data_IF_285196277430
#
_entry.id   IF_285196277430
#
_cell.length_a   1.000
_cell.length_b   1.000
_cell.length_c   1.000
_cell.angle_alpha   90.00
_cell.angle_beta   90.00
_cell.angle_gamma   90.00
#
_symmetry.space_group_name_H-M   'P 1'
#
loop_
_entity.id
_entity.type
_entity.pdbx_description
1 polymer ?
#
# COMPACT_ATOMS: atom_id res chain seq x y z
N UNK A 1 24.24 -0.24 1.49
CA UNK A 1 23.09 -1.06 1.95
C UNK A 1 22.08 -1.31 1.56
N UNK A 2 21.41 -2.09 1.48
CA UNK A 2 20.05 -2.12 0.53
C UNK A 2 19.04 -1.86 1.35
N UNK A 3 18.77 -0.71 1.20
CA UNK A 3 16.96 -0.09 1.37
C UNK A 3 15.52 -0.71 1.03
N UNK A 4 14.89 -0.60 1.68
CA UNK A 4 13.24 -0.47 1.07
C UNK A 4 12.45 0.35 1.42
N UNK A 5 11.35 1.03 0.08
CA UNK A 5 10.68 1.85 0.62
C UNK A 5 9.18 1.59 0.15
N UNK A 6 8.74 1.83 0.61
CA UNK A 6 6.98 1.49 0.48
C UNK A 6 6.04 2.20 -0.49
N UNK A 7 5.76 1.82 -1.42
CA UNK A 7 4.65 2.31 -2.13
C UNK A 7 3.45 1.56 -2.21
N UNK A 8 2.19 2.33 -2.01
CA UNK A 8 1.03 1.94 -1.53
C UNK A 8 0.15 2.87 -2.31
N UNK A 9 -0.74 1.76 -2.95
CA UNK A 9 -1.84 1.82 -3.97
C UNK A 9 -3.34 1.74 -3.71
N UNK A 10 -4.48 3.17 -3.31
CA UNK A 10 -5.96 2.30 -2.70
C UNK A 10 -6.43 2.19 -4.16
N UNK A 11 -7.41 1.06 -4.84
CA UNK A 11 -7.72 0.51 -5.43
C UNK A 11 -9.24 0.22 -5.27
N UNK A 12 -9.77 0.73 -6.62
CA UNK A 12 -11.13 -0.19 -6.54
C UNK A 12 -11.62 -1.22 -7.25
N UNK A 13 -12.06 -2.41 -6.86
CA UNK A 13 -12.75 -3.62 -8.06
C UNK A 13 -13.91 -3.59 -8.16
N UNK A 14 -14.24 -2.92 -8.58
CA UNK A 14 -16.20 -2.32 -9.07
C UNK A 14 -15.70 -2.72 -10.55
N UNK A 15 -15.03 -2.11 -11.81
CA UNK A 15 -14.52 -2.62 -12.81
C UNK A 15 -13.67 -3.59 -12.71
N UNK A 16 -13.36 -4.04 -13.85
CA UNK A 16 -12.05 -4.46 -14.58
C UNK A 16 -11.60 -4.06 -16.41
N UNK A 17 -10.29 -3.11 -16.19
CA UNK A 17 -9.46 -3.26 -15.18
C UNK A 17 -9.99 -2.72 -13.76
N UNK A 18 -9.20 -2.99 -12.77
CA UNK A 18 -9.04 -2.16 -11.75
C UNK A 18 -9.21 -0.91 -11.71
N UNK A 19 -9.51 0.24 -10.60
CA UNK A 19 -8.89 1.29 -11.02
C UNK A 19 -8.28 1.82 -9.64
N UNK A 20 -7.03 2.35 -9.76
CA UNK A 20 -6.12 3.06 -8.52
C UNK A 20 -5.93 4.26 -8.49
N UNK A 21 -5.69 4.52 -7.49
CA UNK A 21 -5.72 6.41 -6.85
C UNK A 21 -4.31 6.18 -7.14
N UNK A 22 -3.45 7.57 -7.32
CA UNK A 22 -2.67 8.10 -7.04
C UNK A 22 -1.55 7.35 -6.04
N UNK A 23 0.15 6.92 -6.26
CA UNK A 23 0.82 6.23 -5.34
C UNK A 23 1.07 6.73 -3.96
N UNK A 24 0.89 6.50 -2.68
CA UNK A 24 1.41 7.02 -1.67
C UNK A 24 2.86 6.34 -1.66
N UNK A 25 4.03 7.05 -1.39
CA UNK A 25 5.25 6.95 -1.30
C UNK A 25 5.85 6.62 0.17
N UNK A 26 5.74 6.18 0.82
CA UNK A 26 6.10 6.01 2.17
C UNK A 26 8.29 7.14 2.59
N UNK A 27 8.17 7.64 3.17
CA UNK A 27 9.35 8.60 3.66
C UNK A 27 10.18 7.19 4.67
N UNK A 28 9.48 6.14 5.16
CA UNK A 28 10.38 5.33 5.81
C UNK A 28 10.99 4.50 4.83
N UNK A 29 12.42 4.19 5.52
CA UNK A 29 13.21 3.27 5.14
C UNK A 29 13.21 1.79 5.93
N UNK A 30 12.86 0.95 5.10
CA UNK A 30 12.99 -0.74 6.07
C UNK A 30 14.51 -1.09 5.60
N UNK A 31 14.67 -2.55 6.54
CA UNK A 31 15.81 -3.29 6.04
C UNK A 31 15.66 -4.17 5.06
N UNK A 32 14.57 -4.49 5.47
CA UNK A 32 14.18 -5.74 4.30
C UNK A 32 12.98 -5.24 3.55
N UNK A 33 12.91 -6.88 2.93
CA UNK A 33 11.48 -6.64 1.88
C UNK A 33 10.82 -7.26 3.31
N UNK A 34 11.02 -8.20 4.19
CA UNK A 34 9.83 -8.23 4.94
C UNK A 34 9.57 -7.70 5.78
N UNK A 35 10.36 -6.46 6.43
CA UNK A 35 10.07 -5.44 6.92
C UNK A 35 8.57 -4.60 6.28
N UNK A 36 9.66 -4.35 5.27
CA UNK A 36 8.59 -3.41 4.52
C UNK A 36 6.79 -3.73 3.80
N UNK A 37 6.50 -5.27 3.56
CA UNK A 37 5.47 -5.72 3.31
C UNK A 37 4.75 -6.35 4.31
N UNK A 38 5.18 -6.35 5.50
CA UNK A 38 4.68 -6.51 7.40
C UNK A 38 4.06 -4.76 7.36
N UNK A 39 4.80 -3.47 6.80
CA UNK A 39 4.36 -2.30 7.09
C UNK A 39 3.72 -1.96 6.28
N UNK A 40 3.43 -2.67 5.05
CA UNK A 40 2.32 -2.30 4.21
C UNK A 40 0.94 -3.48 4.43
N UNK A 41 1.19 -4.16 5.17
CA UNK A 41 -0.55 -4.90 5.68
C UNK A 41 -0.77 -3.84 6.28
N UNK A 42 -0.12 -3.55 7.29
CA UNK A 42 -0.53 -2.62 8.82
C UNK A 42 -0.98 -1.45 7.98
N UNK A 43 0.05 -0.53 7.15
CA UNK A 43 -0.92 0.77 6.34
C UNK A 43 -2.22 0.35 6.37
N UNK A 44 -2.39 -0.76 4.94
CA UNK A 44 -3.60 -1.02 5.02
C UNK A 44 -4.95 -1.28 5.73
N UNK A 45 -4.98 -1.29 6.64
CA UNK A 45 -5.24 -1.62 7.60
C UNK A 45 -5.72 -0.48 8.00
N UNK A 46 -5.11 0.41 8.87
CA UNK A 46 -5.09 1.93 9.00
C UNK A 46 -6.14 2.34 7.57
N UNK A 47 -5.60 2.27 6.32
CA UNK A 47 -6.45 2.82 5.16
C UNK A 47 -7.89 2.63 5.24
N UNK A 48 -8.71 0.84 5.47
CA UNK A 48 -9.51 0.72 5.44
C UNK A 48 -10.03 0.93 6.84
N UNK A 49 -9.59 1.34 7.78
CA UNK A 49 -10.15 1.58 8.95
C UNK A 49 -10.64 3.08 8.56
N UNK A 50 -10.02 4.31 8.41
CA UNK A 50 -10.02 5.48 7.65
C UNK A 50 -11.08 5.52 6.98
N UNK A 51 -11.44 4.79 5.97
CA UNK A 51 -12.19 5.16 4.88
C UNK A 51 -13.60 4.68 5.23
N UNK A 52 -13.84 3.43 6.22
CA UNK A 52 -14.97 2.55 6.99
C UNK A 52 -15.56 1.54 6.36
N UNK A 53 -16.23 0.69 7.12
CA UNK A 53 -16.68 -0.54 6.77
C UNK A 53 -17.65 -0.34 5.63
N UNK A 54 -18.60 0.58 5.18
CA UNK A 54 -19.70 0.97 4.38
C UNK A 54 -18.91 0.96 2.59
N UNK A 55 -17.83 2.34 2.82
CA UNK A 55 -17.17 3.18 1.50
C UNK A 55 -16.49 1.31 1.07
N UNK A 56 -15.36 0.73 2.02
CA UNK A 56 -14.59 -0.24 1.85
C UNK A 56 -15.20 -1.47 0.81
N UNK A 57 -16.84 -1.71 1.31
CA UNK A 57 -17.70 -2.70 0.67
C UNK A 57 -18.46 -2.55 -0.07
N UNK A 58 -18.73 -0.86 -0.41
CA UNK A 58 -19.73 -0.57 -1.52
C UNK A 58 -18.68 -0.96 -2.56
N UNK A 59 -17.50 0.35 -2.62
CA UNK A 59 -16.40 0.61 -3.91
C UNK A 59 -15.69 -0.57 -3.96
N UNK A 60 -15.57 -1.83 -3.29
CA UNK A 60 -14.88 -3.28 -3.35
C UNK A 60 -13.29 -2.80 -3.31
N UNK A 61 -12.40 -1.81 -2.22
CA UNK A 61 -11.83 -1.06 -2.23
C UNK A 61 -10.96 -1.89 -1.69
N UNK A 62 -9.51 -2.11 -2.20
CA UNK A 62 -8.48 -3.14 -1.43
C UNK A 62 -6.84 -1.90 -1.82
N UNK A 63 -6.17 -2.33 -1.29
CA UNK A 63 -4.43 -1.67 -1.44
C UNK A 63 -4.27 -2.84 -2.49
N UNK A 64 -2.92 -2.17 -3.21
CA UNK A 64 -1.60 -2.89 -3.84
C UNK A 64 -0.69 -2.00 -3.26
N UNK A 65 0.75 -2.76 -3.16
CA UNK A 65 1.65 -2.55 -2.77
C UNK A 65 2.66 -2.41 -3.20
N UNK A 66 3.65 -2.25 -3.66
CA UNK A 66 5.59 -2.78 -3.63
C UNK A 66 6.27 -2.29 -3.06
N UNK A 67 7.55 -3.15 -2.46
CA UNK A 67 8.52 -2.48 -1.51
C UNK A 67 9.95 -2.04 -2.73
N UNK A 68 10.15 -0.88 -3.30
CA UNK A 68 11.11 -0.78 -3.70
C UNK A 68 12.56 -1.16 -3.49
N UNK A 69 13.33 -2.08 -3.45
CA UNK A 69 14.46 -1.86 -3.24
C UNK A 69 15.58 -0.83 -3.35
N UNK A 70 16.34 -0.04 -2.87
CA UNK A 70 17.16 1.14 -2.91
C UNK A 70 18.53 0.97 -2.52
N UNK A 71 19.46 1.49 -3.24
CA UNK A 71 21.10 0.46 -3.29
C UNK A 71 21.90 2.57 -3.06
N UNK A 72 20.97 2.93 -2.86
CA UNK A 72 21.41 4.46 -2.93
C UNK A 72 21.63 5.45 -1.63
N UNK A 73 20.32 4.51 -0.75
CA UNK A 73 20.96 5.02 0.92
C UNK A 73 20.86 4.10 1.92
#
# INVERSE_FOLDING_TARGET
>A
MIKFTLTIWVCSFLSMPSVCMAPIESTVFYNSWYECSRAAHMQSIKIYSRLGYKYVNENKIATRYTCKADKTI
#
